data_IF_866397254632
#
_entry.id   IF_866397254632
#
_cell.length_a   1.000
_cell.length_b   1.000
_cell.length_c   1.000
_cell.angle_alpha   90.00
_cell.angle_beta   90.00
_cell.angle_gamma   90.00
#
_symmetry.space_group_name_H-M   'P 1'
#
loop_
_entity.id
_entity.type
_entity.pdbx_description
1 polymer ?
#
# COMPACT_ATOMS: atom_id res chain seq x y z
N UNK A 1 49.83 -56.52 -50.36
CA UNK A 1 49.79 -55.05 -50.94
C UNK A 1 48.05 -54.94 -50.21
N UNK A 2 48.52 -53.73 -49.02
CA UNK A 2 46.92 -53.03 -48.40
C UNK A 2 47.14 -52.28 -48.57
N UNK A 3 45.82 -51.59 -49.15
CA UNK A 3 45.07 -50.43 -49.18
C UNK A 3 44.96 -50.01 -47.78
N UNK A 4 45.28 -48.51 -47.07
CA UNK A 4 44.51 -48.02 -45.51
C UNK A 4 43.56 -47.12 -46.20
N UNK A 5 42.39 -47.16 -46.53
CA UNK A 5 41.36 -46.10 -46.18
C UNK A 5 41.43 -45.62 -44.72
N UNK A 6 41.77 -44.10 -44.99
CA UNK A 6 41.59 -43.11 -43.93
C UNK A 6 40.62 -42.08 -43.80
N UNK A 7 39.76 -42.48 -43.25
CA UNK A 7 38.47 -41.93 -43.25
C UNK A 7 38.31 -40.93 -42.36
N UNK A 8 38.27 -39.51 -42.92
CA UNK A 8 38.24 -38.34 -41.72
C UNK A 8 36.93 -37.52 -41.58
N UNK A 9 36.68 -38.24 -39.92
CA UNK A 9 35.63 -37.66 -39.50
C UNK A 9 35.01 -36.24 -38.98
N UNK A 10 34.47 -35.35 -40.38
CA UNK A 10 34.54 -34.07 -39.85
C UNK A 10 33.02 -33.83 -38.34
N UNK A 11 33.94 -33.22 -37.46
CA UNK A 11 33.17 -33.40 -36.11
C UNK A 11 32.36 -31.76 -36.41
N UNK A 12 31.02 -31.55 -37.08
CA UNK A 12 30.25 -30.26 -36.84
C UNK A 12 29.78 -29.97 -35.65
N UNK A 13 30.47 -29.02 -35.24
CA UNK A 13 30.46 -28.02 -33.61
C UNK A 13 28.98 -27.11 -34.21
N UNK A 14 28.12 -27.49 -34.09
CA UNK A 14 26.89 -26.40 -33.57
C UNK A 14 26.81 -25.60 -32.59
N UNK A 15 27.21 -24.63 -33.25
CA UNK A 15 27.08 -23.75 -32.10
C UNK A 15 25.33 -22.83 -31.85
N UNK A 16 25.42 -23.40 -30.60
CA UNK A 16 23.71 -23.10 -29.91
C UNK A 16 24.27 -21.85 -29.34
N UNK A 17 23.97 -20.60 -30.20
CA UNK A 17 23.54 -19.42 -29.62
C UNK A 17 22.19 -19.13 -28.79
N UNK A 18 22.35 -18.95 -27.59
CA UNK A 18 21.61 -19.09 -26.60
C UNK A 18 21.26 -17.47 -27.05
N UNK A 19 20.04 -17.22 -27.52
CA UNK A 19 19.19 -16.00 -27.39
C UNK A 19 19.05 -15.35 -26.03
N UNK A 20 19.45 -14.62 -25.36
CA UNK A 20 19.48 -14.23 -24.29
C UNK A 20 18.01 -12.85 -24.69
N UNK A 21 16.95 -13.39 -24.74
CA UNK A 21 16.27 -12.22 -24.52
C UNK A 21 16.03 -11.45 -23.16
N UNK A 22 17.02 -10.04 -23.40
CA UNK A 22 16.40 -9.32 -21.93
C UNK A 22 15.02 -9.18 -21.29
N UNK A 23 14.45 -9.88 -20.20
CA UNK A 23 14.57 -9.90 -19.10
C UNK A 23 13.42 -8.20 -19.32
N UNK A 24 12.19 -7.81 -20.24
CA UNK A 24 11.65 -6.51 -19.66
C UNK A 24 11.47 -6.46 -18.31
N UNK A 25 12.30 -5.93 -17.48
CA UNK A 25 11.73 -5.33 -16.51
C UNK A 25 10.68 -4.65 -16.81
N UNK A 26 9.64 -4.68 -16.16
CA UNK A 26 8.28 -3.66 -16.21
C UNK A 26 8.87 -2.37 -15.48
N UNK A 27 9.15 -1.24 -16.17
CA UNK A 27 9.53 0.03 -15.89
C UNK A 27 8.18 1.00 -15.31
N UNK A 28 8.61 0.70 -13.76
CA UNK A 28 8.12 1.57 -13.39
C UNK A 28 6.89 3.16 -13.43
N UNK A 29 6.15 3.15 -13.78
CA UNK A 29 5.60 4.18 -14.62
C UNK A 29 5.73 5.56 -13.30
N UNK A 30 6.69 6.33 -13.92
CA UNK A 30 6.74 7.70 -13.58
C UNK A 30 4.83 8.40 -13.58
N UNK A 31 4.16 8.41 -11.77
CA UNK A 31 3.41 9.48 -11.98
C UNK A 31 3.78 11.01 -12.03
N UNK A 32 2.56 12.01 -12.50
CA UNK A 32 2.53 13.52 -12.78
C UNK A 32 1.17 13.96 -11.94
N UNK A 33 1.94 14.50 -10.85
CA UNK A 33 1.00 15.26 -9.95
C UNK A 33 -0.14 16.27 -10.70
N UNK A 34 0.81 16.69 -11.51
CA UNK A 34 0.37 17.99 -12.51
C UNK A 34 -1.35 17.10 -13.11
N UNK A 35 -1.06 16.18 -13.53
CA UNK A 35 -1.94 15.26 -14.33
C UNK A 35 -3.05 14.81 -13.46
N UNK A 36 -2.56 14.27 -12.04
CA UNK A 36 -3.37 13.12 -11.59
C UNK A 36 -4.25 13.95 -10.81
N UNK A 37 -4.07 15.73 -10.67
CA UNK A 37 -4.83 16.59 -9.84
C UNK A 37 -6.16 16.63 -10.68
N UNK A 38 -6.33 16.47 -12.22
CA UNK A 38 -7.22 16.32 -13.31
C UNK A 38 -7.95 15.16 -13.29
N UNK A 39 -7.61 14.22 -12.30
CA UNK A 39 -8.32 12.82 -12.34
C UNK A 39 -8.49 12.30 -11.03
N UNK A 40 -8.69 13.34 -9.73
CA UNK A 40 -9.31 12.70 -8.22
C UNK A 40 -10.62 12.92 -8.54
N UNK A 41 -11.65 13.66 -9.57
CA UNK A 41 -12.85 13.38 -9.33
C UNK A 41 -13.64 12.70 -8.62
N UNK A 42 -13.45 11.62 -8.70
CA UNK A 42 -13.97 10.70 -8.22
C UNK A 42 -13.50 10.03 -6.91
N UNK A 43 -12.56 10.80 -6.69
CA UNK A 43 -11.22 10.05 -4.80
C UNK A 43 -12.04 11.53 -3.91
N UNK A 44 -11.90 12.95 -4.73
CA UNK A 44 -11.89 13.84 -3.27
C UNK A 44 -13.87 13.83 -2.75
N UNK A 45 -14.54 13.01 -3.70
CA UNK A 45 -15.83 12.70 -2.78
C UNK A 45 -16.27 12.44 -1.72
N UNK A 46 -14.89 11.62 -1.52
CA UNK A 46 -15.29 10.79 -0.35
C UNK A 46 -13.80 11.00 0.38
N UNK A 47 -12.63 11.04 -0.15
CA UNK A 47 -11.50 11.23 0.78
C UNK A 47 -11.21 12.51 1.07
N UNK A 48 -11.87 13.56 0.38
CA UNK A 48 -11.62 14.99 0.53
C UNK A 48 -12.50 15.73 1.77
N UNK A 49 -13.40 14.78 2.29
CA UNK A 49 -14.57 15.37 3.00
C UNK A 49 -14.29 15.24 4.44
N UNK A 50 -14.24 15.75 5.12
CA UNK A 50 -14.02 15.69 6.70
C UNK A 50 -14.78 14.86 7.32
N UNK A 51 -14.34 14.16 7.77
CA UNK A 51 -15.67 13.21 8.82
C UNK A 51 -16.56 12.57 7.78
N UNK A 52 -16.00 12.02 6.60
CA UNK A 52 -17.41 11.45 5.73
C UNK A 52 -16.78 10.11 6.03
N UNK A 53 -17.99 9.22 6.24
CA UNK A 53 -18.28 7.88 6.63
C UNK A 53 -18.51 6.60 5.56
N UNK A 54 -17.74 5.68 5.26
CA UNK A 54 -18.29 4.43 4.51
C UNK A 54 -18.83 3.69 5.31
N UNK A 55 -19.91 3.07 5.37
CA UNK A 55 -21.10 2.10 6.17
C UNK A 55 -20.34 0.35 5.90
N UNK A 56 -20.06 0.45 4.93
CA UNK A 56 -19.29 -0.94 4.68
C UNK A 56 -17.71 -1.45 4.55
N UNK A 57 -17.43 -2.28 5.34
CA UNK A 57 -18.26 -3.49 5.94
C UNK A 57 -19.10 -3.28 7.38
N UNK A 58 -17.98 -2.21 7.77
CA UNK A 58 -19.04 -1.42 8.92
C UNK A 58 -19.03 0.27 8.98
N UNK A 59 -19.35 0.84 9.84
CA UNK A 59 -19.15 2.39 9.76
C UNK A 59 -17.27 2.59 10.39
N UNK A 60 -17.01 3.27 9.32
CA UNK A 60 -15.37 4.01 9.79
C UNK A 60 -15.67 5.03 8.53
N UNK A 61 -14.65 6.11 9.32
CA UNK A 61 -14.22 7.01 8.41
C UNK A 61 -13.48 6.58 7.06
N UNK A 62 -13.62 7.07 5.94
CA UNK A 62 -13.16 7.24 4.67
C UNK A 62 -11.76 7.44 4.99
N UNK A 63 -10.80 6.57 4.51
CA UNK A 63 -9.60 6.62 5.03
C UNK A 63 -8.55 8.02 4.33
N UNK A 64 -7.65 8.36 5.29
CA UNK A 64 -6.70 10.10 4.83
C UNK A 64 -5.92 9.47 3.90
N UNK A 65 -5.95 10.02 2.63
CA UNK A 65 -4.82 9.71 1.51
C UNK A 65 -3.87 10.80 1.17
N UNK A 66 -4.26 12.08 1.14
CA UNK A 66 -3.20 13.27 1.25
C UNK A 66 -1.99 13.22 2.24
N UNK A 67 -0.73 12.62 1.65
CA UNK A 67 0.43 12.53 2.45
C UNK A 67 1.11 11.13 2.71
N UNK A 68 -0.05 10.60 1.73
CA UNK A 68 0.40 8.84 1.66
C UNK A 68 1.32 8.90 0.37
N UNK A 69 1.72 8.12 1.14
CA UNK A 69 3.41 7.47 -0.44
C UNK A 69 2.51 6.94 -1.65
N UNK A 70 3.19 7.53 -2.75
CA UNK A 70 2.83 7.22 -3.69
C UNK A 70 2.85 5.36 -4.40
N UNK A 71 4.26 5.01 -4.19
CA UNK A 71 4.14 3.57 -4.11
C UNK A 71 2.73 2.85 -3.59
N UNK A 72 2.64 3.29 -2.19
CA UNK A 72 1.69 2.58 -1.29
C UNK A 72 0.06 2.47 -2.12
N UNK A 73 0.00 3.98 -2.57
CA UNK A 73 -1.13 3.84 -3.52
C UNK A 73 -1.43 3.40 -4.65
N UNK A 74 -0.25 3.40 -5.30
CA UNK A 74 -0.59 2.02 -6.39
C UNK A 74 -0.92 1.04 -6.28
N UNK A 75 0.21 0.35 -5.13
CA UNK A 75 0.27 -1.38 -4.92
C UNK A 75 -1.37 -1.28 -4.32
N UNK A 76 -1.71 -0.44 -3.34
CA UNK A 76 -3.25 -0.31 -2.61
C UNK A 76 -4.46 -0.36 -4.05
N UNK A 77 -4.68 0.81 -5.09
CA UNK A 77 -5.34 0.60 -6.01
C UNK A 77 -5.21 -0.56 -6.87
N UNK A 78 -3.95 -1.18 -6.80
CA UNK A 78 -3.70 -2.73 -7.70
C UNK A 78 -4.37 -3.89 -6.79
N UNK A 79 -4.11 -3.49 -5.72
CA UNK A 79 -4.73 -4.70 -4.90
C UNK A 79 -6.35 -4.42 -4.65
N UNK A 80 -7.35 -3.20 -5.20
CA UNK A 80 -8.12 -3.43 -5.04
C UNK A 80 -9.03 -3.89 -6.55
N UNK A 81 -8.13 -3.54 -7.25
CA UNK A 81 -8.09 -4.19 -9.24
C UNK A 81 -8.49 -5.44 -9.03
N UNK A 82 -7.15 -6.28 -8.27
CA UNK A 82 -7.39 -7.49 -8.64
C UNK A 82 -8.14 -8.63 -7.33
N UNK A 83 -8.94 -7.97 -6.91
CA UNK A 83 -9.49 -8.33 -5.62
C UNK A 83 -8.67 -8.73 -4.24
N UNK A 84 -7.29 -8.53 -4.47
CA UNK A 84 -6.60 -8.72 -3.21
C UNK A 84 -6.62 -8.29 -2.33
N UNK A 85 -7.08 -7.03 -2.12
CA UNK A 85 -8.06 -6.09 -1.45
C UNK A 85 -9.34 -5.90 -1.23
N UNK A 86 -10.40 -6.53 -0.76
CA UNK A 86 -11.77 -6.12 -1.24
C UNK A 86 -12.87 -5.01 -0.44
N UNK A 87 -13.06 -4.44 -1.38
CA UNK A 87 -13.82 -3.24 -1.13
C UNK A 87 -14.87 -2.85 -2.21
N UNK A 88 -16.31 -3.15 -2.37
CA UNK A 88 -16.82 -3.31 -3.25
C UNK A 88 -16.61 -2.01 -4.63
N UNK A 89 -16.28 -0.75 -3.61
CA UNK A 89 -16.35 0.81 -4.34
C UNK A 89 -15.18 0.87 -4.70
N UNK A 90 -14.35 0.63 -3.87
CA UNK A 90 -12.81 0.97 -4.41
C UNK A 90 -12.03 -0.20 -5.56
N UNK A 91 -12.66 -1.45 -5.48
CA UNK A 91 -12.79 -1.89 -6.58
C UNK A 91 -13.22 -1.20 -8.19
N UNK A 92 -14.60 -0.66 -7.90
CA UNK A 92 -15.31 -0.19 -9.09
C UNK A 92 -14.20 0.92 -9.75
N UNK A 93 -13.81 1.59 -8.48
CA UNK A 93 -12.88 3.13 -9.00
C UNK A 93 -11.36 2.56 -9.16
N UNK A 94 -10.53 1.70 -8.80
CA UNK A 94 -9.87 1.37 -9.34
C UNK A 94 -9.66 0.35 -10.66
N UNK A 95 -10.87 -0.38 -10.85
CA UNK A 95 -10.53 -0.99 -12.33
C UNK A 95 -10.72 0.08 -13.65
N UNK A 96 -11.70 1.26 -12.95
CA UNK A 96 -11.75 2.75 -14.18
C UNK A 96 -10.45 3.45 -14.17
N UNK A 97 -8.75 2.98 -13.60
CA UNK A 97 -7.93 3.45 -14.16
C UNK A 97 -6.84 2.66 -14.59
N UNK A 98 -6.00 3.02 -15.64
CA UNK A 98 -4.80 2.98 -16.40
C UNK A 98 -3.79 2.45 -15.31
N UNK A 99 -2.78 2.14 -15.28
CA UNK A 99 -1.27 2.23 -14.77
C UNK A 99 -0.95 3.57 -14.53
N UNK A 100 -0.81 4.15 -15.70
CA UNK A 100 -0.50 5.72 -15.79
C UNK A 100 -1.85 6.75 -14.83
N UNK A 101 -2.74 6.29 -14.61
CA UNK A 101 -3.87 7.04 -14.00
C UNK A 101 -3.58 6.90 -12.23
N UNK A 102 -3.17 5.85 -12.26
CA UNK A 102 -3.04 5.52 -10.82
C UNK A 102 -1.86 6.14 -10.38
N UNK A 103 -0.64 5.77 -11.30
CA UNK A 103 0.64 6.53 -10.90
C UNK A 103 0.64 8.19 -10.47
N UNK A 104 -0.23 8.71 -11.63
CA UNK A 104 -0.39 10.25 -11.52
C UNK A 104 -1.19 10.50 -10.10
N UNK A 105 -2.32 10.10 -9.77
CA UNK A 105 -3.34 9.97 -8.51
C UNK A 105 -1.95 9.90 -7.67
N UNK A 106 -1.58 9.23 -7.59
CA UNK A 106 -0.88 8.43 -6.67
C UNK A 106 0.26 10.05 -5.97
N UNK A 107 0.58 9.98 -7.64
CA UNK A 107 1.94 11.00 -6.95
C UNK A 107 0.88 12.50 -6.80
N UNK A 108 0.25 12.80 -6.95
CA UNK A 108 -0.73 14.09 -6.55
C UNK A 108 -1.01 13.64 -4.87
N UNK A 109 -1.76 12.78 -4.63
CA UNK A 109 -1.92 12.73 -3.09
C UNK A 109 -0.62 12.55 -2.25
N UNK A 110 0.54 11.87 -2.73
CA UNK A 110 1.89 12.42 -2.01
C UNK A 110 2.39 13.92 -2.11
N UNK A 111 1.95 14.79 -3.10
CA UNK A 111 2.52 16.24 -3.16
C UNK A 111 1.63 17.13 -2.08
N UNK A 112 -0.03 16.36 -2.13
CA UNK A 112 -1.13 17.15 -1.86
C UNK A 112 -1.17 18.00 0.02
N UNK A 113 -1.03 16.94 0.62
CA UNK A 113 -0.36 17.47 1.74
C UNK A 113 0.93 18.30 2.45
N UNK A 114 1.78 17.99 1.57
CA UNK A 114 2.95 18.68 1.47
C UNK A 114 2.91 20.19 1.02
N UNK A 115 1.99 20.62 -0.21
CA UNK A 115 1.75 21.62 -0.34
C UNK A 115 0.59 22.29 0.60
N UNK A 116 -0.31 21.85 1.14
CA UNK A 116 -1.38 22.48 2.07
C UNK A 116 -0.84 22.58 3.26
N UNK A 117 0.09 21.63 3.70
CA UNK A 117 1.11 21.71 5.44
C UNK A 117 1.42 23.62 5.75
N UNK A 118 1.84 23.93 4.08
CA UNK A 118 2.44 25.35 4.53
C UNK A 118 3.52 24.78 5.07
N UNK A 119 4.65 25.93 5.69
CA UNK A 119 5.88 25.66 6.92
C UNK A 119 4.66 25.29 8.16
N UNK A 120 4.17 23.97 7.86
CA UNK A 120 3.51 23.51 9.77
C UNK A 120 4.84 23.46 10.61
N UNK A 121 4.01 24.01 11.66
CA UNK A 121 4.78 23.74 12.93
C UNK A 121 5.46 22.14 13.19
N UNK A 122 6.65 21.87 13.79
CA UNK A 122 6.98 21.03 14.05
C UNK A 122 5.95 19.87 14.66
N UNK A 123 5.91 18.72 14.30
CA UNK A 123 5.16 17.41 14.68
C UNK A 123 5.56 17.17 16.37
N UNK A 124 4.22 17.76 17.12
CA UNK A 124 3.83 17.17 18.44
C UNK A 124 4.57 15.82 18.71
N UNK A 125 6.05 15.44 19.24
CA UNK A 125 6.04 14.30 20.02
C UNK A 125 5.01 13.50 19.84
N UNK A 126 5.39 12.31 19.11
CA UNK A 126 4.10 10.63 19.51
C UNK A 126 3.79 10.77 20.99
N UNK A 127 2.43 10.71 21.19
CA UNK A 127 2.11 10.42 23.09
C UNK A 127 3.03 9.09 23.32
N UNK A 128 3.07 9.03 24.50
CA UNK A 128 3.51 7.46 24.73
C UNK A 128 2.59 6.52 25.07
N UNK A 129 3.34 5.62 24.63
CA UNK A 129 2.13 4.43 25.00
C UNK A 129 1.50 3.60 25.92
N UNK A 130 0.34 3.28 26.61
CA UNK A 130 0.62 2.49 27.70
C UNK A 130 1.24 1.45 27.57
N UNK A 131 1.46 0.63 28.68
CA UNK A 131 2.24 -0.30 28.61
C UNK A 131 1.87 -1.55 28.31
N UNK A 132 0.61 -1.93 28.14
CA UNK A 132 -0.34 -2.83 27.45
C UNK A 132 -0.20 -2.90 25.98
N UNK A 133 -0.23 -1.43 25.46
CA UNK A 133 -0.47 -1.03 24.18
C UNK A 133 1.52 -1.10 23.54
N UNK A 134 2.33 -0.72 24.48
CA UNK A 134 3.55 -1.29 24.21
C UNK A 134 3.99 -2.38 23.66
N UNK A 135 3.38 -3.63 24.91
CA UNK A 135 3.62 -4.60 24.80
C UNK A 135 3.36 -5.20 23.21
N UNK A 136 1.81 -5.00 22.85
CA UNK A 136 1.24 -4.91 21.59
C UNK A 136 2.56 -5.23 20.15
N UNK A 137 2.46 -3.44 20.29
CA UNK A 137 3.42 -2.92 19.78
C UNK A 137 4.99 -3.66 19.07
N UNK A 138 5.38 -4.23 20.20
CA UNK A 138 6.46 -5.01 20.29
C UNK A 138 6.13 -6.71 20.03
N UNK A 139 5.17 -6.96 20.19
CA UNK A 139 4.60 -8.03 19.77
C UNK A 139 4.42 -8.43 18.15
N UNK A 140 3.91 -7.47 17.92
CA UNK A 140 3.24 -7.41 15.85
C UNK A 140 4.60 -6.96 15.55
N UNK A 141 5.91 -6.47 16.36
CA UNK A 141 7.16 -6.09 16.09
C UNK A 141 6.86 -4.56 14.41
N UNK A 142 5.73 -4.21 14.66
CA UNK A 142 4.90 -2.75 13.92
C UNK A 142 5.98 -2.02 13.04
N UNK A 143 6.82 -1.75 14.17
CA UNK A 143 7.77 -0.42 13.76
C UNK A 143 8.58 -1.06 12.65
N UNK A 144 9.22 -2.18 12.89
CA UNK A 144 9.84 -2.53 11.58
C UNK A 144 9.79 -2.71 10.49
N UNK A 145 8.58 -2.43 9.98
CA UNK A 145 7.95 -2.46 8.79
C UNK A 145 7.33 -1.05 8.63
N UNK A 146 6.71 -0.59 9.42
CA UNK A 146 6.10 0.94 9.19
C UNK A 146 6.77 2.24 9.43
N UNK A 147 8.24 1.71 10.18
CA UNK A 147 9.06 2.42 10.53
C UNK A 147 8.88 3.29 12.23
N UNK A 148 9.95 4.16 12.55
CA UNK A 148 9.44 4.75 13.87
C UNK A 148 8.70 6.35 13.54
N UNK A 149 7.93 5.79 14.74
CA UNK A 149 6.88 7.04 14.92
C UNK A 149 5.34 6.46 13.68
N UNK A 150 5.68 5.52 13.01
CA UNK A 150 4.62 4.73 12.21
C UNK A 150 4.40 6.01 10.65
N UNK A 151 5.50 7.13 10.36
CA UNK A 151 5.30 7.94 9.41
C UNK A 151 6.55 7.53 8.67
N UNK A 152 7.59 6.57 8.89
CA UNK A 152 8.60 6.42 7.91
C UNK A 152 8.60 4.87 7.41
N UNK A 153 7.94 4.38 6.86
CA UNK A 153 7.68 2.82 6.37
C UNK A 153 9.21 2.74 5.54
N UNK A 154 9.61 1.48 6.18
CA UNK A 154 11.30 0.90 5.32
C UNK A 154 11.19 0.56 4.33
N UNK A 155 9.60 0.62 3.54
CA UNK A 155 9.87 0.55 2.11
C UNK A 155 8.58 1.27 1.72
N UNK A 156 8.85 1.95 0.49
CA UNK A 156 8.06 2.73 0.02
C UNK A 156 6.60 2.54 -0.21
N UNK A 157 6.26 1.05 -0.37
CA UNK A 157 5.16 0.49 -0.86
C UNK A 157 4.37 -0.07 0.57
N UNK A 158 5.15 -0.06 1.71
CA UNK A 158 4.53 0.16 2.44
C UNK A 158 4.01 1.35 3.31
N UNK A 159 2.40 1.36 3.70
CA UNK A 159 1.30 2.41 4.37
C UNK A 159 2.49 3.33 5.50
N UNK A 160 2.44 4.71 5.59
CA UNK A 160 2.43 5.73 6.64
C UNK A 160 1.09 5.28 7.16
N UNK A 161 1.11 5.00 8.76
CA UNK A 161 -0.44 4.29 9.62
C UNK A 161 -0.27 5.84 10.52
N UNK A 162 0.67 6.23 11.20
CA UNK A 162 0.40 7.55 12.27
C UNK A 162 -0.36 8.33 12.15
N UNK A 163 -1.45 8.59 12.30
CA UNK A 163 -3.09 9.83 12.38
C UNK A 163 -3.77 9.31 11.62
N UNK A 164 -3.95 8.20 11.05
CA UNK A 164 -4.78 8.06 10.41
C UNK A 164 -6.21 7.42 11.10
N UNK A 165 -7.46 7.47 10.36
CA UNK A 165 -8.66 7.15 11.69
C UNK A 165 -8.63 5.87 12.16
N UNK A 166 -8.45 5.87 13.52
CA UNK A 166 -8.60 5.02 14.21
C UNK A 166 -9.82 3.36 13.75
N UNK A 167 -11.07 4.31 13.33
CA UNK A 167 -12.14 3.63 13.42
C UNK A 167 -11.80 2.43 11.74
N UNK A 168 -11.17 3.19 10.61
CA UNK A 168 -10.65 2.86 9.54
C UNK A 168 -9.58 1.37 9.55
N UNK A 169 -8.45 2.01 10.98
CA UNK A 169 -7.58 1.56 11.08
C UNK A 169 -7.51 -0.12 11.83
N UNK A 170 -8.43 -0.09 12.60
CA UNK A 170 -9.55 -0.98 13.40
C UNK A 170 -9.90 -1.98 12.17
N UNK A 171 -11.11 -1.48 11.02
CA UNK A 171 -11.53 -2.26 10.13
C UNK A 171 -10.45 -2.73 9.32
N UNK A 172 -9.72 -2.24 8.73
CA UNK A 172 -8.65 -2.40 8.15
C UNK A 172 -7.48 -3.73 8.80
N UNK A 173 -7.22 -3.87 10.10
CA UNK A 173 -7.09 -4.75 10.52
C UNK A 173 -7.40 -6.48 10.62
N UNK A 174 -8.70 -6.09 10.84
CA UNK A 174 -9.57 -7.30 11.33
C UNK A 174 -9.73 -7.87 9.76
N UNK A 175 -10.09 -7.06 8.63
CA UNK A 175 -10.20 -7.39 7.02
C UNK A 175 -8.97 -8.44 7.08
N UNK A 176 -7.44 -8.50 7.40
CA UNK A 176 -6.14 -9.03 7.12
C UNK A 176 -6.50 -10.18 8.01
N UNK A 177 -7.57 -10.47 8.96
CA UNK A 177 -8.29 -11.95 9.43
C UNK A 177 -9.52 -12.56 8.39
N UNK A 178 -9.86 -11.60 7.75
CA UNK A 178 -11.26 -12.19 7.25
C UNK A 178 -10.79 -13.23 6.00
N UNK A 179 -11.47 -13.95 5.61
CA UNK A 179 -11.11 -15.65 4.81
C UNK A 179 -12.24 -15.74 4.83
N UNK A 180 -12.40 -16.23 3.24
CA UNK A 180 -13.41 -16.86 2.47
C UNK A 180 -14.57 -15.84 2.15
N UNK A 181 -14.66 -14.51 2.58
CA UNK A 181 -15.62 -13.33 2.49
C UNK A 181 -15.62 -12.49 0.90
N UNK A 182 -16.65 -12.80 -0.01
CA UNK A 182 -16.43 -12.21 -1.31
C UNK A 182 -15.93 -10.76 -1.32
N UNK A 183 -17.22 -9.92 -0.19
CA UNK A 183 -16.33 -8.23 -0.50
C UNK A 183 -15.64 -7.55 0.67
N UNK A 184 -15.13 -8.67 1.63
CA UNK A 184 -14.30 -8.40 2.64
C UNK A 184 -13.12 -8.81 2.97
N UNK A 185 -11.77 -8.52 3.05
CA UNK A 185 -10.94 -8.62 3.08
C UNK A 185 -9.48 -8.36 2.66
N UNK A 186 -8.31 -8.81 2.78
CA UNK A 186 -7.17 -8.35 2.60
C UNK A 186 -5.99 -9.11 2.42
N UNK A 187 -5.63 -9.95 1.24
CA UNK A 187 -4.70 -10.75 1.35
C UNK A 187 -3.44 -10.73 1.02
N UNK A 188 -2.59 -9.74 2.14
CA UNK A 188 -1.36 -9.66 2.52
C UNK A 188 -1.16 -10.80 3.34
N UNK A 189 -0.09 -11.78 2.85
CA UNK A 189 0.42 -12.20 3.60
C UNK A 189 1.09 -12.22 4.84
N UNK A 190 1.97 -10.85 4.93
CA UNK A 190 2.72 -10.30 6.00
C UNK A 190 1.57 -9.92 7.11
N UNK A 191 0.63 -8.66 6.80
CA UNK A 191 0.11 -8.36 7.84
C UNK A 191 -1.19 -9.17 7.60
N UNK A 192 -1.87 -10.34 7.54
CA UNK A 192 -2.77 -11.43 8.14
C UNK A 192 -1.72 -12.16 9.20
N UNK A 193 -0.52 -12.66 8.87
CA UNK A 193 0.39 -13.37 9.76
C UNK A 193 0.22 -12.44 11.00
N UNK A 194 0.40 -11.00 11.05
CA UNK A 194 0.64 -9.89 12.20
C UNK A 194 -0.83 -9.89 12.74
N UNK A 195 -1.80 -9.61 11.99
CA UNK A 195 -3.38 -9.53 12.27
C UNK A 195 -3.79 -10.82 13.29
N UNK A 196 -3.31 -11.65 12.57
CA UNK A 196 -4.01 -13.02 13.55
C UNK A 196 -3.36 -13.65 14.73
N UNK A 197 -2.52 -12.83 15.15
CA UNK A 197 -1.69 -12.89 16.70
C UNK A 197 -2.47 -12.12 17.48
N UNK A 198 -3.45 -11.02 17.22
CA UNK A 198 -4.45 -10.47 18.46
C UNK A 198 -5.74 -10.32 18.37
N UNK A 199 -6.55 -10.41 19.32
CA UNK A 199 -7.72 -10.46 19.45
C UNK A 199 -8.17 -8.95 18.48
N UNK A 200 -9.73 -8.73 18.76
CA UNK A 200 -10.19 -7.69 18.40
C UNK A 200 -10.20 -6.49 19.41
N UNK A 201 -9.98 -6.98 20.28
CA UNK A 201 -9.51 -6.16 21.19
C UNK A 201 -8.51 -4.99 21.79
N UNK A 202 -7.07 -6.28 21.18
CA UNK A 202 -6.00 -5.78 20.62
C UNK A 202 -6.34 -4.89 19.49
N UNK A 203 -6.27 -5.25 18.25
CA UNK A 203 -6.71 -4.78 16.79
C UNK A 203 -6.62 -3.65 17.21
N UNK A 204 -8.37 -3.49 18.17
CA UNK A 204 -8.71 -1.82 18.49
C UNK A 204 -7.88 -1.14 19.53
N UNK A 205 -7.37 -1.37 20.57
CA UNK A 205 -6.14 -0.48 21.39
C UNK A 205 -5.43 -0.44 20.61
N UNK A 206 -4.35 -0.75 19.04
CA UNK A 206 -3.56 -0.54 18.70
C UNK A 206 -3.80 0.78 17.32
N UNK A 207 -5.17 0.52 16.92
CA UNK A 207 -5.76 1.31 16.07
C UNK A 207 -6.23 2.51 16.38
N UNK A 208 -6.15 2.68 18.12
CA UNK A 208 -6.66 3.83 18.72
C UNK A 208 -5.74 4.71 19.31
N UNK A 209 -4.36 3.45 19.02
CA UNK A 209 -2.95 4.40 19.59
C UNK A 209 -2.64 5.19 18.37
N UNK A 210 -2.40 4.03 17.74
CA UNK A 210 -1.60 4.48 16.35
C UNK A 210 -2.72 5.74 15.63
N UNK A 211 -3.94 5.71 15.31
CA UNK A 211 -5.14 6.52 14.98
C UNK A 211 -4.58 8.10 15.94
N UNK A 212 -4.13 7.88 17.13
CA UNK A 212 -3.70 9.17 18.44
C UNK A 212 -2.48 9.63 17.71
N UNK A 213 -1.47 9.48 17.42
CA UNK A 213 0.00 9.98 16.56
C UNK A 213 -0.65 10.62 15.77
N UNK A 214 0.05 12.25 15.76
CA UNK A 214 0.71 12.93 14.75
C UNK A 214 1.27 12.43 13.62
N UNK A 215 0.56 12.53 12.38
CA UNK A 215 1.29 12.08 11.25
C UNK A 215 0.94 12.47 9.91
N UNK A 216 1.53 12.44 9.11
CA UNK A 216 1.64 13.16 7.07
C UNK A 216 0.55 13.38 6.85
N UNK A 217 -0.68 12.34 7.31
CA UNK A 217 -1.48 11.80 6.63
C UNK A 217 -2.96 12.57 6.62
N UNK A 218 -3.14 13.48 5.87
CA UNK A 218 -4.45 14.58 6.03
C UNK A 218 -5.74 14.20 5.01
N UNK A 219 -6.82 14.58 5.55
CA UNK A 219 -8.30 14.97 4.57
C UNK A 219 -7.81 16.52 3.99
N UNK A 220 -7.62 16.18 3.48
CA UNK A 220 -7.74 17.69 2.79
C UNK A 220 -8.68 18.13 1.85
N UNK A 221 -9.77 19.41 1.70
CA UNK A 221 -10.95 19.58 1.25
C UNK A 221 -10.15 20.12 -0.20
N UNK A 222 -10.76 20.20 -1.11
CA UNK A 222 -10.55 21.19 -2.85
C UNK A 222 -11.09 22.06 -2.34
#
# INVERSE_FOLDING_TARGET
MNKLFSTISALAVASVTALYAPASGAQEVKGDPVAGQKKIAMCIGCHGIVGYQASFPEIHKVPKISGQGAKYIVAALNEYKTAARKHPTMRAIAESLSEQDMADVAAYYEAHAREQAGAAPASKPAPAPNARVAELITKGNCISCHGDGFSKPIDPAYPKIAGQHADYLYSALKSYKTENQQYVGRSNGVMAGVAKQFSNAELKALANYIGSIEGDLKVVPE
#
